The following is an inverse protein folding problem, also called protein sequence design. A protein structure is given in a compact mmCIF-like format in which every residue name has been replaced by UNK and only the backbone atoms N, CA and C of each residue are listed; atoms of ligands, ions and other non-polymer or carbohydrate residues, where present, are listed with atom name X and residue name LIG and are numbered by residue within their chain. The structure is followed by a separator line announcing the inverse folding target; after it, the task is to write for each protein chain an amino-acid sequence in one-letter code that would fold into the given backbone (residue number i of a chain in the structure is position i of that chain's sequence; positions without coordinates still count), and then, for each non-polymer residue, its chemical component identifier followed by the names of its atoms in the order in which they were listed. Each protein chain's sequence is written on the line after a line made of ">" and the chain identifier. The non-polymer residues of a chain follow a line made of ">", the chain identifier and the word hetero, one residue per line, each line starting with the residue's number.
data_IF_657970997722
#
_entry.id   IF_657970997722
#
_cell.length_a   1.000
_cell.length_b   1.000
_cell.length_c   1.000
_cell.angle_alpha   90.00
_cell.angle_beta   90.00
_cell.angle_gamma   90.00
#
_symmetry.space_group_name_H-M   'P 1'
#
loop_
_entity.id
_entity.type
_entity.pdbx_description
1 polymer ?
#
# COMPACT_ATOMS: atom_id res chain seq x y z
N UNK A 1 16.46 -45.89 -19.70
CA UNK A 1 16.83 -44.89 -17.99
C UNK A 1 16.89 -43.28 -18.11
N UNK A 2 16.22 -42.51 -17.20
CA UNK A 2 15.19 -41.79 -17.06
C UNK A 2 16.02 -40.22 -18.40
N UNK A 3 15.33 -39.59 -18.93
CA UNK A 3 15.42 -37.97 -19.13
C UNK A 3 15.57 -37.13 -18.55
N UNK A 4 16.23 -35.99 -18.51
CA UNK A 4 16.11 -35.08 -17.92
C UNK A 4 14.56 -34.32 -18.19
N UNK A 5 13.96 -33.95 -16.88
CA UNK A 5 12.57 -33.28 -16.87
C UNK A 5 12.73 -32.31 -17.05
N UNK A 6 12.38 -31.07 -17.65
CA UNK A 6 12.02 -29.38 -18.11
C UNK A 6 11.78 -28.95 -16.88
N UNK A 7 12.64 -27.75 -15.98
CA UNK A 7 11.82 -26.84 -15.16
C UNK A 7 11.10 -26.13 -15.67
N UNK A 8 10.26 -26.07 -14.83
CA UNK A 8 9.39 -25.04 -15.67
C UNK A 8 9.56 -23.63 -15.81
N UNK A 9 9.16 -22.93 -17.19
CA UNK A 9 9.62 -21.29 -17.54
C UNK A 9 9.79 -20.57 -16.32
N UNK A 10 11.06 -19.66 -16.86
CA UNK A 10 11.14 -18.52 -16.04
C UNK A 10 9.79 -17.69 -15.91
N UNK A 11 8.91 -17.31 -14.88
CA UNK A 11 8.42 -16.03 -14.99
C UNK A 11 9.17 -15.13 -14.16
N UNK A 12 9.68 -14.17 -14.81
CA UNK A 12 10.62 -13.11 -14.50
C UNK A 12 10.34 -12.20 -13.31
N UNK A 13 11.54 -13.26 -12.77
CA UNK A 13 11.95 -12.45 -11.10
C UNK A 13 12.37 -10.96 -11.28
N UNK A 14 11.50 -9.77 -11.54
CA UNK A 14 12.13 -8.71 -11.33
C UNK A 14 12.41 -8.67 -10.14
N UNK A 15 13.27 -8.41 -9.72
CA UNK A 15 13.92 -8.29 -7.85
C UNK A 15 13.25 -6.54 -7.48
N UNK A 16 12.00 -6.71 -6.63
CA UNK A 16 11.25 -6.10 -6.52
C UNK A 16 12.66 -5.16 -5.84
N UNK A 17 12.47 -3.35 -6.19
CA UNK A 17 13.41 -2.34 -5.96
C UNK A 17 13.22 -2.30 -4.07
N UNK A 18 14.04 -1.89 -3.21
CA UNK A 18 14.31 -2.39 -1.76
C UNK A 18 12.93 -1.65 -0.74
N UNK A 19 12.15 -0.83 -1.90
CA UNK A 19 11.14 -0.02 -1.62
C UNK A 19 9.62 -0.55 -1.10
N UNK A 20 10.10 -1.36 -2.16
CA UNK A 20 8.59 -1.88 -2.98
C UNK A 20 8.65 -3.67 -1.83
N UNK A 21 9.81 -3.98 -2.12
CA UNK A 21 9.78 -4.86 -0.49
C UNK A 21 9.08 -4.50 1.17
N UNK A 22 9.64 -3.15 1.35
CA UNK A 22 9.60 -2.76 2.43
C UNK A 22 8.36 -2.36 2.98
N UNK A 23 7.77 -1.62 2.30
CA UNK A 23 5.94 -1.60 2.14
C UNK A 23 4.97 -3.09 2.06
N UNK A 24 5.72 -3.33 1.24
CA UNK A 24 4.68 -5.13 1.48
C UNK A 24 4.73 -5.98 2.69
N UNK A 25 6.37 -6.11 3.12
CA UNK A 25 6.15 -6.44 4.72
C UNK A 25 5.84 -5.59 5.62
N UNK A 26 5.68 -4.24 5.69
CA UNK A 26 5.23 -3.41 6.43
C UNK A 26 3.63 -3.72 6.55
N UNK A 27 2.93 -4.01 4.99
CA UNK A 27 1.61 -3.96 5.33
C UNK A 27 1.48 -5.53 5.72
N UNK A 28 1.99 -6.41 5.64
CA UNK A 28 1.88 -7.64 5.69
C UNK A 28 1.79 -7.51 7.76
N UNK A 29 2.77 -7.20 8.20
CA UNK A 29 3.13 -7.42 9.75
C UNK A 29 2.11 -6.78 10.41
N UNK A 30 2.02 -5.33 9.86
CA UNK A 30 0.58 -3.94 10.18
C UNK A 30 -1.28 -5.24 10.13
N UNK A 31 -0.89 -5.95 9.17
CA UNK A 31 -1.94 -6.99 8.85
C UNK A 31 -2.37 -7.97 9.82
N UNK A 32 -0.89 -8.80 10.45
CA UNK A 32 -0.99 -9.61 11.21
C UNK A 32 -0.97 -9.30 12.72
N UNK A 33 -0.93 -8.00 12.94
CA UNK A 33 -1.29 -7.03 14.41
C UNK A 33 -2.67 -6.83 14.40
N UNK A 34 -3.27 -6.62 13.01
CA UNK A 34 -4.78 -6.12 13.47
C UNK A 34 -5.34 -7.19 13.03
N UNK A 35 -5.44 -8.32 13.00
CA UNK A 35 -5.83 -9.86 12.67
C UNK A 35 -6.71 -9.30 11.61
N UNK A 36 -6.24 -8.61 10.38
CA UNK A 36 -7.29 -8.65 9.23
C UNK A 36 -6.92 -9.92 8.46
N UNK A 37 -7.96 -10.32 7.92
CA UNK A 37 -8.37 -11.48 7.37
C UNK A 37 -7.73 -11.55 5.69
N UNK A 38 -7.05 -12.60 5.32
CA UNK A 38 -7.06 -12.63 3.98
C UNK A 38 -6.75 -11.68 2.81
N UNK A 39 -8.35 -11.67 2.83
CA UNK A 39 -9.04 -10.75 2.01
C UNK A 39 -8.36 -8.97 1.76
N UNK A 40 -8.84 -8.55 3.01
CA UNK A 40 -8.00 -7.08 2.90
C UNK A 40 -6.40 -7.37 3.17
N UNK A 41 -6.02 -7.78 3.32
CA UNK A 41 -4.47 -8.09 3.74
C UNK A 41 -4.02 -8.10 1.74
N UNK A 42 -4.83 -8.82 1.09
CA UNK A 42 -4.69 -9.20 -0.49
C UNK A 42 -4.70 -8.17 -1.27
N UNK A 43 -5.91 -7.16 -0.75
CA UNK A 43 -6.52 -6.07 -1.37
C UNK A 43 -5.48 -4.72 -1.10
N UNK A 44 -5.09 -4.79 0.29
CA UNK A 44 -3.97 -3.76 0.64
C UNK A 44 -2.56 -3.91 -0.56
N UNK A 45 -2.27 -4.78 -0.37
CA UNK A 45 -1.05 -5.17 -1.13
C UNK A 45 -0.89 -4.52 -2.64
N UNK A 46 -2.40 -4.77 -3.43
CA UNK A 46 -2.36 -5.28 -4.97
C UNK A 46 -2.66 -3.39 -4.40
N UNK A 47 -3.48 -2.94 -3.76
CA UNK A 47 -3.50 -1.10 -3.51
C UNK A 47 -1.92 -0.38 -3.89
N UNK A 48 -1.20 -1.27 -2.48
CA UNK A 48 0.00 -0.61 -3.02
C UNK A 48 1.49 -0.83 -4.03
N UNK A 49 0.82 -1.66 -4.21
CA UNK A 49 1.41 -2.49 -5.80
C UNK A 49 1.01 -1.35 -6.66
N UNK A 50 -0.22 -1.00 -7.19
CA UNK A 50 -1.06 0.22 -7.90
C UNK A 50 -0.57 1.27 -7.81
N UNK A 51 0.03 1.53 -6.68
CA UNK A 51 0.06 3.20 -6.32
C UNK A 51 1.87 3.01 -6.24
N UNK A 52 2.47 2.16 -6.24
CA UNK A 52 3.77 2.14 -6.50
C UNK A 52 4.49 2.29 -7.89
N UNK A 53 3.60 1.29 -8.55
CA UNK A 53 3.81 1.38 -10.15
C UNK A 53 3.73 2.82 -11.15
N UNK A 54 2.29 3.47 -10.62
CA UNK A 54 1.49 4.27 -10.98
C UNK A 54 2.82 5.73 -10.72
N UNK A 55 3.54 5.85 -9.23
CA UNK A 55 4.19 6.31 -8.47
C UNK A 55 5.80 6.37 -9.03
N UNK A 56 6.26 5.34 -9.54
CA UNK A 56 7.65 4.61 -10.32
C UNK A 56 7.20 5.74 -11.97
N UNK A 57 6.23 5.36 -12.31
CA UNK A 57 5.59 5.64 -14.10
C UNK A 57 5.70 7.76 -13.64
N UNK A 58 5.27 8.34 -12.77
CA UNK A 58 5.34 9.83 -12.76
C UNK A 58 6.29 10.47 -12.18
N UNK A 59 8.06 9.89 -11.88
CA UNK A 59 8.92 10.38 -12.24
C UNK A 59 9.87 10.76 -13.12
N UNK A 60 8.85 11.25 -14.27
CA UNK A 60 10.40 11.66 -15.36
C UNK A 60 11.70 11.67 -14.94
N UNK A 61 12.15 11.79 -15.71
CA UNK A 61 13.76 12.82 -14.58
C UNK A 61 13.90 14.14 -15.24
N UNK A 62 14.13 15.14 -14.48
CA UNK A 62 13.72 16.56 -14.99
C UNK A 62 14.74 16.92 -15.96
N UNK A 63 13.57 17.18 -16.96
CA UNK A 63 13.42 18.30 -18.52
C UNK A 63 12.18 17.90 -19.38
N UNK A 64 11.95 19.44 -19.30
CA UNK A 64 10.92 19.62 -20.56
C UNK A 64 9.27 19.44 -20.09
N UNK A 65 9.14 21.15 -20.15
CA UNK A 65 8.13 21.37 -21.03
C UNK A 65 6.14 20.75 -20.54
N UNK A 66 5.28 21.61 -19.70
CA UNK A 66 4.59 22.81 -20.22
C UNK A 66 3.85 22.16 -21.35
N UNK A 67 2.31 22.04 -20.59
CA UNK A 67 1.36 22.60 -21.43
C UNK A 67 0.22 22.75 -20.15
N UNK A 68 -0.09 23.84 -20.16
CA UNK A 68 -1.58 24.29 -18.86
C UNK A 68 -2.83 23.54 -18.97
N UNK A 69 -3.51 23.40 -17.87
CA UNK A 69 -4.28 23.96 -17.35
C UNK A 69 -4.74 24.04 -15.78
N UNK A 70 -3.70 24.70 -14.63
CA UNK A 70 -4.57 25.05 -13.66
C UNK A 70 -4.92 24.04 -12.49
N UNK A 71 -4.55 22.97 -12.25
CA UNK A 71 -4.51 22.18 -10.89
C UNK A 71 -3.73 21.34 -10.69
N UNK A 72 -2.41 21.03 -11.19
CA UNK A 72 -1.34 20.21 -11.07
C UNK A 72 -0.42 20.72 -10.68
N UNK A 73 -0.44 22.15 -10.00
CA UNK A 73 0.41 23.04 -9.31
C UNK A 73 0.51 22.60 -7.55
N UNK A 74 -0.48 22.15 -7.54
CA UNK A 74 -0.25 21.62 -5.49
C UNK A 74 -0.13 20.73 -4.73
N UNK A 75 -0.35 20.00 -5.37
CA UNK A 75 0.09 18.20 -4.96
C UNK A 75 1.69 17.49 -5.22
N UNK A 76 2.55 18.37 -5.39
CA UNK A 76 4.34 18.34 -4.57
C UNK A 76 4.40 19.31 -3.48
N UNK A 77 3.51 20.26 -2.61
CA UNK A 77 3.99 20.98 -1.73
C UNK A 77 4.57 20.04 -1.04
N UNK A 78 5.79 19.70 -0.78
CA UNK A 78 6.64 19.44 -0.22
C UNK A 78 6.61 19.94 1.50
N UNK A 79 6.10 19.03 2.41
CA UNK A 79 6.31 19.46 4.16
C UNK A 79 7.74 18.71 4.51
N UNK A 80 8.72 19.49 4.65
CA UNK A 80 9.60 18.97 5.32
C UNK A 80 9.10 18.23 6.81
N UNK A 81 9.73 16.20 6.69
CA UNK A 81 9.65 16.50 8.73
C UNK A 81 9.73 14.70 8.41
N UNK A 82 11.27 14.00 7.75
CA UNK A 82 11.48 12.56 8.20
C UNK A 82 10.70 11.68 8.76
N UNK A 83 9.52 11.02 8.12
CA UNK A 83 8.96 9.77 7.88
C UNK A 83 9.01 9.48 7.09
N UNK A 84 9.76 7.71 7.22
CA UNK A 84 9.21 6.95 5.68
C UNK A 84 8.20 7.05 5.18
N UNK A 85 8.23 7.20 3.71
CA UNK A 85 6.53 7.31 2.84
C UNK A 85 6.50 6.29 2.95
N UNK A 86 6.97 5.21 2.99
CA UNK A 86 6.33 3.69 2.88
C UNK A 86 5.16 3.03 3.84
N UNK A 87 5.67 3.94 4.92
CA UNK A 87 5.05 3.74 6.25
C UNK A 87 2.96 4.18 6.05
N UNK A 88 3.53 5.61 5.54
CA UNK A 88 1.74 6.80 5.77
C UNK A 88 1.38 6.16 4.63
N UNK A 89 2.10 5.16 3.19
CA UNK A 89 1.30 5.24 2.41
C UNK A 89 0.88 3.30 2.71
N UNK A 90 1.52 2.45 3.07
CA UNK A 90 1.28 1.40 3.72
C UNK A 90 0.16 1.70 4.95
N UNK A 91 -0.13 2.06 6.04
CA UNK A 91 -1.31 2.40 6.64
C UNK A 91 -2.18 2.64 6.05
N UNK A 92 -2.39 3.71 5.14
CA UNK A 92 -3.28 4.04 3.83
C UNK A 92 -4.05 3.14 3.02
N UNK A 93 -2.80 2.50 2.67
CA UNK A 93 -3.54 1.21 1.86
C UNK A 93 -4.55 0.55 2.82
N UNK A 94 -4.06 -0.05 4.17
CA UNK A 94 -4.91 -1.10 4.61
C UNK A 94 -6.25 -0.18 4.96
N UNK A 95 -5.95 0.93 5.71
CA UNK A 95 -6.88 1.79 5.69
C UNK A 95 -8.55 1.77 4.85
N UNK A 96 -8.09 1.86 4.03
CA UNK A 96 -8.61 1.71 2.38
C UNK A 96 -9.16 0.05 2.12
N UNK A 97 -8.33 -0.70 2.11
CA UNK A 97 -8.56 -1.64 1.86
C UNK A 97 -9.42 -2.13 3.48
N UNK A 98 -9.37 -1.94 4.29
CA UNK A 98 -11.00 -2.37 5.20
C UNK A 98 -12.07 -1.88 5.24
N UNK A 99 -12.01 -0.52 4.14
CA UNK A 99 -13.22 0.01 4.16
C UNK A 99 -13.90 -0.85 2.56
N UNK A 100 -13.26 -1.12 1.74
CA UNK A 100 -13.49 -1.96 0.51
C UNK A 100 -13.88 -3.17 0.86
N UNK A 101 -13.49 -4.08 1.71
CA UNK A 101 -13.66 -5.48 2.29
C UNK A 101 -15.04 -5.28 3.05
N UNK A 102 -15.59 -4.38 3.61
CA UNK A 102 -16.74 -4.30 4.78
C UNK A 102 -16.01 -4.70 5.80
N UNK A 103 -14.85 -4.35 6.20
CA UNK A 103 -14.18 -4.84 7.76
C UNK A 103 -14.02 -3.35 8.37
N UNK A 104 -14.49 -2.57 8.43
CA UNK A 104 -13.99 -0.92 9.16
C UNK A 104 -12.73 -1.30 9.84
N UNK A 105 -12.14 -0.73 10.44
CA UNK A 105 -10.86 -0.64 11.24
C UNK A 105 -11.08 0.71 12.16
N UNK A 106 -11.18 0.66 13.00
CA UNK A 106 -10.46 1.97 13.80
C UNK A 106 -9.54 2.99 13.42
N UNK A 107 -9.18 4.32 13.01
CA UNK A 107 -8.13 4.66 12.69
C UNK A 107 -7.22 5.17 14.16
N UNK A 108 -7.37 4.97 15.08
CA UNK A 108 -6.96 4.81 15.65
C UNK A 108 -5.60 3.49 16.08
N UNK A 109 -6.92 2.16 15.74
CA UNK A 109 -5.84 0.85 16.29
C UNK A 109 -5.48 1.21 14.65
N UNK A 110 -5.00 1.79 13.33
CA UNK A 110 -4.20 1.37 12.00
C UNK A 110 -3.53 2.11 12.75
N UNK A 111 -3.13 3.51 13.13
CA UNK A 111 -2.22 4.34 13.83
C UNK A 111 -1.57 3.42 14.58
N UNK A 112 -2.09 3.55 16.01
CA UNK A 112 -1.08 2.34 16.79
C UNK A 112 -0.49 1.67 16.43
N UNK A 113 -1.14 0.43 15.71
CA UNK A 113 -0.43 -0.56 14.77
C UNK A 113 0.93 -0.24 13.71
N UNK A 114 0.81 0.98 12.91
CA UNK A 114 1.81 1.54 11.82
C UNK A 114 2.83 1.77 12.70
N UNK A 115 2.30 3.03 13.95
CA UNK A 115 3.82 3.47 14.86
C UNK A 115 4.30 2.02 15.60
N UNK A 116 3.84 1.30 15.88
CA UNK A 116 4.04 0.12 16.66
C UNK A 116 5.18 -1.01 15.88
N UNK A 117 4.91 -1.07 14.58
CA UNK A 117 5.68 -1.57 13.71
C UNK A 117 6.82 -0.85 12.87
N UNK A 118 6.88 0.47 12.53
CA UNK A 118 7.44 1.19 12.47
C UNK A 118 8.86 1.52 13.34
N UNK A 119 8.62 1.55 14.72
CA UNK A 119 9.75 1.62 15.66
C UNK A 119 9.76 0.52 16.31
N UNK A 120 9.04 -0.56 15.73
CA UNK A 120 9.48 -2.13 16.38
C UNK A 120 9.57 -1.70 18.14
N UNK A 121 8.00 -1.17 18.42
CA UNK A 121 7.92 -0.51 19.89
C UNK A 121 6.66 -1.56 20.04
N UNK A 122 6.32 -1.40 21.37
CA UNK A 122 4.77 -2.05 21.66
C UNK A 122 4.18 -1.10 22.48
N UNK A 123 4.67 0.37 22.63
CA UNK A 123 4.18 1.33 23.21
C UNK A 123 3.02 2.19 22.33
N UNK A 124 2.08 2.42 23.03
CA UNK A 124 1.03 3.07 21.73
C UNK A 124 1.48 4.73 21.60
N UNK A 125 0.89 5.50 20.68
CA UNK A 125 1.24 6.69 20.11
C UNK A 125 1.13 7.75 21.51
N UNK A 126 1.58 8.40 21.75
CA UNK A 126 1.38 9.38 22.93
C UNK A 126 -0.11 10.24 22.37
N UNK A 127 -0.63 10.31 23.21
CA UNK A 127 -2.31 11.17 23.03
C UNK A 127 -1.95 12.72 23.10
N UNK A 128 -1.75 13.29 22.17
CA UNK A 128 -1.17 14.76 22.43
C UNK A 128 -0.82 15.36 20.67
N UNK A 129 -0.05 16.49 20.82
CA UNK A 129 0.43 16.72 19.28
C UNK A 129 0.39 16.26 18.47
N UNK A 130 1.70 15.04 18.39
CA UNK A 130 1.87 14.10 17.78
C UNK A 130 1.04 13.13 17.13
N UNK A 131 -0.27 12.73 18.19
CA UNK A 131 -1.39 11.93 17.31
C UNK A 131 -1.99 12.88 16.53
N UNK A 132 -2.38 13.96 17.04
CA UNK A 132 -3.36 14.52 15.32
C UNK A 132 -1.89 15.16 14.27
N UNK A 133 -0.85 15.39 14.44
CA UNK A 133 0.09 15.63 13.26
C UNK A 133 0.06 13.83 12.47
N UNK A 134 -0.08 12.88 13.23
CA UNK A 134 0.36 11.65 12.55
C UNK A 134 -1.74 11.52 12.18
N UNK A 135 -2.44 11.99 12.67
CA UNK A 135 -3.38 11.73 11.82
C UNK A 135 -3.80 12.28 10.47
N UNK A 136 -3.19 13.66 10.48
CA UNK A 136 -3.77 14.46 9.55
C UNK A 136 -2.14 13.84 8.29
N UNK A 137 -1.48 13.41 8.26
CA UNK A 137 -0.38 13.04 7.43
C UNK A 137 -1.06 11.56 6.72
N UNK A 138 -1.48 10.81 8.13
CA UNK A 138 -2.60 9.52 7.52
C UNK A 138 -3.87 9.87 6.11
N UNK A 139 -4.39 10.99 6.99
CA UNK A 139 -5.76 11.14 5.82
C UNK A 139 -5.08 12.14 4.28
N UNK A 140 -4.23 12.92 4.75
CA UNK A 140 -3.19 13.31 3.57
C UNK A 140 -3.19 11.95 2.54
N UNK A 141 -2.72 11.15 2.97
CA UNK A 141 -1.47 9.93 2.47
C UNK A 141 -3.05 9.15 1.81
N UNK A 142 -4.06 9.07 2.73
CA UNK A 142 -5.09 7.99 1.90
C UNK A 142 -5.74 9.13 0.80
N UNK A 143 -5.87 9.74 1.02
CA UNK A 143 -6.56 10.86 -0.43
C UNK A 143 -5.36 11.13 -1.67
N UNK A 144 -4.10 10.88 -0.94
CA UNK A 144 -3.24 11.26 -2.44
C UNK A 144 -3.34 9.47 -2.92
N UNK A 145 -3.52 8.20 -2.40
CA UNK A 145 -3.33 7.02 -2.73
C UNK A 145 -4.52 7.16 -3.50
N UNK A 146 -5.93 7.42 -3.14
CA UNK A 146 -6.85 7.40 -3.95
C UNK A 146 -7.04 8.41 -5.08
N UNK A 147 -6.32 9.45 -5.30
CA UNK A 147 -6.21 10.10 -6.27
C UNK A 147 -5.29 9.71 -7.08
N UNK A 148 -4.06 8.83 -7.19
CA UNK A 148 -3.24 8.02 -7.24
C UNK A 148 -3.98 6.60 -8.38
N UNK A 149 -5.05 6.09 -7.57
CA UNK A 149 -5.27 4.77 -8.20
C UNK A 149 -6.71 5.43 -9.37
N UNK A 150 -6.96 6.83 -9.28
CA UNK A 150 -7.70 7.25 -10.03
C UNK A 150 -9.89 7.00 -9.27
N UNK A 151 -9.45 5.84 -7.98
CA UNK A 151 -10.81 5.67 -7.31
C UNK A 151 -11.22 4.41 -7.99
N UNK A 152 -9.89 3.69 -8.47
CA UNK A 152 -10.29 2.55 -8.79
C UNK A 152 -10.18 1.69 -7.94
N UNK A 153 -10.95 1.36 -7.25
CA UNK A 153 -11.00 0.03 -5.51
C UNK A 153 -11.50 -1.16 -5.99
N UNK A 154 -11.61 -1.50 -7.35
CA UNK A 154 -12.20 -2.68 -7.52
C UNK A 154 -11.09 -3.72 -7.44
N UNK A 155 -10.90 -4.37 -6.77
CA UNK A 155 -9.57 -5.72 -6.08
C UNK A 155 -9.92 -6.54 -6.75
N UNK A 156 -10.46 -7.13 -8.18
CA UNK A 156 -10.56 -8.86 -8.25
C UNK A 156 -8.92 -9.41 -8.29
N UNK A 157 -9.30 -10.65 -6.89
CA UNK A 157 -8.57 -11.17 -6.10
C UNK A 157 -8.06 -12.73 -7.41
N UNK A 158 -6.95 -12.83 -7.26
CA UNK A 158 -6.78 -14.01 -7.79
C UNK A 158 -7.39 -15.59 -7.77
N UNK A 159 -7.26 -15.82 -6.09
CA UNK A 159 -8.10 -16.53 -5.68
C UNK A 159 -9.49 -16.83 -6.12
N UNK A 160 -10.40 -15.79 -6.19
CA UNK A 160 -11.64 -16.06 -6.57
C UNK A 160 -12.14 -17.00 -8.09
N UNK A 161 -10.86 -16.70 -9.68
CA UNK A 161 -10.45 -17.72 -10.06
C UNK A 161 -10.02 -19.20 -10.00
N UNK A 162 -9.49 -19.41 -9.26
CA UNK A 162 -9.07 -20.73 -8.57
C UNK A 162 -10.34 -21.18 -8.01
N UNK A 163 -10.77 -20.54 -7.08
CA UNK A 163 -12.17 -20.95 -6.68
C UNK A 163 -12.96 -21.62 -7.89
N UNK A 164 -13.54 -20.55 -8.48
CA UNK A 164 -14.25 -21.14 -9.78
C UNK A 164 -13.98 -22.30 -10.49
N UNK A 165 -12.43 -22.75 -10.85
CA UNK A 165 -11.49 -24.08 -11.64
C UNK A 165 -11.71 -24.66 -10.97
N UNK A 166 -11.87 -24.56 -9.06
CA UNK A 166 -11.62 -25.96 -8.68
C UNK A 166 -13.63 -26.64 -7.89
N UNK A 167 -14.57 -25.50 -8.64
CA UNK A 167 -15.69 -26.10 -8.71
C UNK A 167 -15.87 -26.63 -9.95
N UNK A 168 -15.58 -26.86 -10.67
CA UNK A 168 -15.83 -27.11 -12.25
C UNK A 168 -14.86 -28.44 -12.07
N UNK A 169 -14.09 -29.11 -11.38
CA UNK A 169 -13.64 -30.15 -11.45
C UNK A 169 -14.17 -31.30 -10.73
#
# INVERSE_FOLDING_TARGET
>A
MAAPVPSPSQSSYTTPSPKKHAASSFIADCSARLHLGHVPTSTAMVLAHRYFATHAYIRPPLKMLFVSSHRFNACIHRAPHSFPQHVDIGAACIFLATKITEKPRKLRDVMNVAYCVAHNVNTPVSTGHEYSAFKERLLDAEQHVLRAIRFDMDVSLPYQHLLNLAKLL
#
